data_IF_471407191199
#
_entry.id   IF_471407191199
#
_cell.length_a   1.000
_cell.length_b   1.000
_cell.length_c   1.000
_cell.angle_alpha   90.00
_cell.angle_beta   90.00
_cell.angle_gamma   90.00
#
_symmetry.space_group_name_H-M   'P 1'
#
loop_
_entity.id
_entity.type
_entity.pdbx_description
1 polymer ?
#
# COMPACT_ATOMS: atom_id res chain seq x y z
N UNK A 1 -31.85 -24.06 27.28
CA UNK A 1 -30.97 -24.28 26.08
C UNK A 1 -31.17 -25.82 26.23
N UNK A 2 -31.42 -26.44 24.56
CA UNK A 2 -31.84 -27.83 24.72
C UNK A 2 -29.92 -28.30 24.13
N UNK A 3 -29.85 -29.15 25.22
CA UNK A 3 -28.58 -30.04 24.96
C UNK A 3 -28.90 -31.15 23.68
N UNK A 4 -27.96 -31.11 22.84
CA UNK A 4 -28.74 -32.48 22.36
C UNK A 4 -28.01 -33.67 22.86
N UNK A 5 -28.68 -34.75 23.18
CA UNK A 5 -28.05 -36.15 23.12
C UNK A 5 -27.11 -37.09 22.24
N UNK A 6 -27.79 -36.42 20.80
CA UNK A 6 -26.59 -36.88 19.37
C UNK A 6 -25.81 -36.14 18.96
N UNK A 7 -25.27 -36.72 18.41
CA UNK A 7 -23.96 -35.95 17.35
C UNK A 7 -24.86 -35.63 15.85
N UNK A 8 -24.45 -35.09 15.06
CA UNK A 8 -25.07 -35.11 13.59
C UNK A 8 -24.31 -36.31 12.81
N UNK A 9 -23.26 -37.21 13.50
CA UNK A 9 -23.02 -38.10 12.93
C UNK A 9 -23.42 -39.75 13.33
N UNK A 10 -24.90 -39.60 14.45
CA UNK A 10 -25.74 -40.77 15.08
C UNK A 10 -24.66 -40.70 16.47
N UNK A 11 -23.49 -40.55 16.78
CA UNK A 11 -22.82 -41.29 18.27
C UNK A 11 -23.99 -40.36 19.41
N UNK A 12 -23.87 -40.96 20.31
CA UNK A 12 -24.29 -40.43 22.17
C UNK A 12 -22.78 -39.59 22.32
N UNK A 13 -23.45 -37.83 22.79
CA UNK A 13 -22.90 -36.75 22.99
C UNK A 13 -21.81 -37.14 24.27
N UNK A 14 -22.77 -37.86 25.97
CA UNK A 14 -21.44 -37.93 26.71
C UNK A 14 -20.58 -39.15 26.51
N UNK A 15 -20.70 -40.63 26.33
CA UNK A 15 -19.31 -41.18 25.91
C UNK A 15 -18.44 -39.99 24.99
N UNK A 16 -19.12 -39.59 23.74
CA UNK A 16 -17.36 -38.64 22.97
C UNK A 16 -17.09 -38.17 23.43
N UNK A 17 -17.75 -37.14 24.41
CA UNK A 17 -16.76 -36.45 25.33
C UNK A 17 -15.88 -37.12 25.98
N UNK A 18 -16.34 -38.11 26.65
CA UNK A 18 -15.65 -38.38 27.35
C UNK A 18 -14.12 -38.96 26.85
N UNK A 19 -14.27 -39.66 25.58
CA UNK A 19 -13.47 -40.30 24.94
C UNK A 19 -12.73 -39.06 24.48
N UNK A 20 -12.61 -38.19 24.19
CA UNK A 20 -12.11 -36.26 23.82
C UNK A 20 -11.15 -36.34 25.26
N UNK A 21 -11.75 -36.27 26.29
CA UNK A 21 -11.56 -35.80 27.58
C UNK A 21 -10.18 -36.95 27.72
N UNK A 22 -10.37 -38.13 27.16
CA UNK A 22 -8.77 -39.24 27.99
C UNK A 22 -7.84 -39.08 27.15
N UNK A 23 -7.81 -38.87 25.73
CA UNK A 23 -7.09 -39.03 24.71
C UNK A 23 -6.24 -37.28 24.44
N UNK A 24 -6.61 -36.67 25.48
CA UNK A 24 -5.26 -35.30 25.01
C UNK A 24 -4.24 -35.64 26.22
N UNK A 25 -2.91 -35.93 25.91
CA UNK A 25 -1.63 -36.24 26.58
C UNK A 25 -1.65 -34.72 27.40
N UNK A 26 -1.59 -33.61 26.99
CA UNK A 26 -1.58 -32.53 28.04
C UNK A 26 -2.05 -31.15 27.75
N UNK A 27 -3.36 -30.77 28.28
CA UNK A 27 -3.44 -29.34 28.23
C UNK A 27 -2.47 -27.93 27.91
N UNK A 28 -1.31 -28.43 28.64
CA UNK A 28 -0.48 -27.38 28.26
C UNK A 28 0.20 -26.94 27.56
N UNK A 29 -0.44 -27.66 26.24
CA UNK A 29 0.02 -27.54 25.02
C UNK A 29 -1.10 -27.44 24.30
N UNK A 30 -2.29 -26.43 24.71
CA UNK A 30 -3.44 -26.65 23.84
C UNK A 30 -3.49 -25.49 22.83
N UNK A 31 -2.33 -24.13 22.59
CA UNK A 31 -2.60 -23.57 21.46
C UNK A 31 -1.74 -24.23 19.99
N UNK A 32 -0.88 -25.00 20.43
CA UNK A 32 0.15 -25.87 19.71
C UNK A 32 -1.06 -27.09 19.25
N UNK A 33 -2.23 -27.48 19.68
CA UNK A 33 -2.95 -28.21 18.90
C UNK A 33 -4.43 -27.80 18.04
N UNK A 34 -4.78 -26.33 18.20
CA UNK A 34 -5.01 -25.54 18.09
C UNK A 34 -4.35 -24.89 16.68
N UNK A 35 -3.64 -24.83 16.55
CA UNK A 35 -2.95 -24.50 15.07
C UNK A 35 -3.04 -25.20 14.13
N UNK A 36 -2.41 -26.40 14.70
CA UNK A 36 -2.32 -27.40 14.25
C UNK A 36 -3.68 -28.03 13.59
N UNK A 37 -4.79 -27.89 14.17
CA UNK A 37 -6.56 -27.72 13.45
C UNK A 37 -6.61 -27.08 12.41
N UNK A 38 -6.48 -25.44 12.74
CA UNK A 38 -6.38 -24.66 12.09
C UNK A 38 -5.86 -24.72 10.63
N UNK A 39 -4.32 -24.80 11.04
CA UNK A 39 -3.22 -25.29 9.82
C UNK A 39 -4.32 -26.26 8.61
N UNK A 40 -4.49 -27.19 9.14
CA UNK A 40 -5.28 -28.53 8.72
C UNK A 40 -6.75 -27.82 7.74
N UNK A 41 -7.44 -26.76 8.84
CA UNK A 41 -8.76 -25.65 8.30
C UNK A 41 -7.98 -25.19 6.95
N UNK A 42 -7.33 -24.59 6.88
CA UNK A 42 -6.87 -23.56 5.59
C UNK A 42 -6.75 -24.03 4.84
N UNK A 43 -5.63 -25.55 5.07
CA UNK A 43 -5.42 -26.25 3.84
C UNK A 43 -6.51 -26.94 2.68
N UNK A 44 -7.76 -27.09 4.26
CA UNK A 44 -8.69 -27.49 2.90
C UNK A 44 -9.67 -26.61 2.57
N UNK A 45 -9.83 -25.22 2.81
CA UNK A 45 -10.34 -23.80 2.04
C UNK A 45 -9.87 -23.76 1.35
N UNK A 46 -8.02 -24.08 1.48
CA UNK A 46 -7.27 -23.46 0.15
C UNK A 46 -7.31 -24.98 -0.99
N UNK A 47 -7.39 -26.12 -0.50
CA UNK A 47 -8.04 -26.60 -1.57
C UNK A 47 -9.15 -26.34 -1.87
N UNK A 48 -10.57 -26.14 -1.61
CA UNK A 48 -11.75 -25.67 -2.18
C UNK A 48 -11.28 -25.05 -2.74
N UNK A 49 -11.10 -23.05 -2.22
CA UNK A 49 -10.33 -22.41 -3.11
C UNK A 49 -9.80 -23.31 -4.33
N UNK A 50 -8.79 -23.63 -4.89
CA UNK A 50 -8.25 -24.04 -5.75
C UNK A 50 -9.28 -24.39 -6.70
N UNK A 51 -10.18 -25.76 -5.98
CA UNK A 51 -10.98 -26.47 -7.21
C UNK A 51 -12.06 -25.34 -8.13
N UNK A 52 -12.23 -24.58 -6.99
CA UNK A 52 -13.45 -23.34 -7.21
C UNK A 52 -12.62 -22.66 -8.31
N UNK A 53 -11.45 -22.31 -8.62
CA UNK A 53 -10.93 -21.33 -9.66
C UNK A 53 -10.05 -22.29 -10.92
N UNK A 54 -10.09 -23.58 -10.73
CA UNK A 54 -9.83 -24.47 -11.67
C UNK A 54 -11.00 -24.62 -12.36
N UNK A 55 -12.50 -24.88 -11.80
CA UNK A 55 -13.81 -25.14 -12.34
C UNK A 55 -14.19 -23.67 -13.22
N UNK A 56 -13.83 -22.49 -12.36
CA UNK A 56 -14.09 -21.20 -13.23
C UNK A 56 -13.39 -20.92 -14.35
N UNK A 57 -12.61 -21.52 -14.51
CA UNK A 57 -11.25 -21.78 -15.58
C UNK A 57 -12.24 -22.78 -17.15
N UNK A 58 -13.15 -23.44 -17.17
CA UNK A 58 -13.62 -24.44 -17.73
C UNK A 58 -15.12 -23.53 -18.15
N UNK A 59 -15.28 -22.51 -16.88
CA UNK A 59 -16.68 -22.06 -17.66
C UNK A 59 -16.45 -20.89 -19.02
N UNK A 60 -18.39 -21.05 -19.69
CA UNK A 60 -17.99 -20.56 -20.35
C UNK A 60 -18.27 -18.95 -20.82
N UNK A 61 -17.74 -18.21 -19.96
CA UNK A 61 -17.68 -17.07 -19.68
C UNK A 61 -16.62 -15.63 -19.65
N UNK A 62 -16.30 -14.37 -20.16
CA UNK A 62 -15.60 -13.53 -20.69
C UNK A 62 -14.33 -13.83 -19.66
N UNK A 63 -13.32 -13.33 -20.17
CA UNK A 63 -12.07 -13.70 -19.58
C UNK A 63 -11.40 -12.84 -18.34
N UNK A 64 -12.13 -11.41 -18.45
CA UNK A 64 -11.95 -10.61 -17.38
C UNK A 64 -13.20 -10.85 -16.11
N UNK A 65 -14.06 -11.87 -16.06
CA UNK A 65 -14.66 -12.24 -15.14
C UNK A 65 -14.24 -13.44 -14.59
N UNK A 66 -13.61 -14.37 -15.25
CA UNK A 66 -12.93 -15.50 -14.61
C UNK A 66 -11.61 -14.91 -13.70
N UNK A 67 -10.83 -13.96 -14.31
CA UNK A 67 -9.71 -13.33 -13.59
C UNK A 67 -10.22 -12.83 -12.38
N UNK A 68 -11.43 -11.98 -12.51
CA UNK A 68 -11.82 -11.49 -11.41
C UNK A 68 -12.25 -12.47 -10.27
N UNK A 69 -13.02 -13.38 -10.71
CA UNK A 69 -13.60 -14.83 -9.49
C UNK A 69 -12.46 -15.42 -9.12
N UNK A 70 -11.51 -15.57 -10.02
CA UNK A 70 -10.10 -15.78 -9.37
C UNK A 70 -8.95 -15.09 -8.46
N UNK A 71 -9.09 -13.60 -8.39
CA UNK A 71 -8.57 -12.85 -7.57
C UNK A 71 -9.39 -12.56 -6.47
N UNK A 72 -10.56 -12.89 -6.08
CA UNK A 72 -11.65 -12.63 -5.15
C UNK A 72 -11.50 -13.97 -4.55
N UNK A 73 -11.80 -14.72 -4.79
CA UNK A 73 -11.25 -16.56 -3.84
C UNK A 73 -10.00 -16.30 -3.36
N UNK A 74 -8.67 -15.79 -3.97
CA UNK A 74 -7.10 -15.71 -3.41
C UNK A 74 -7.51 -14.64 -2.34
N UNK A 75 -8.53 -13.55 -2.18
CA UNK A 75 -8.44 -12.42 -1.61
C UNK A 75 -8.73 -12.68 0.00
N UNK A 76 -10.15 -14.11 -0.39
CA UNK A 76 -10.66 -14.47 0.85
C UNK A 76 -9.74 -15.45 1.81
N UNK A 77 -8.83 -16.06 0.77
CA UNK A 77 -8.13 -17.16 1.60
C UNK A 77 -6.95 -16.33 2.67
N UNK A 78 -6.60 -14.93 2.26
CA UNK A 78 -5.69 -13.65 3.01
C UNK A 78 -6.18 -13.46 4.11
N UNK A 79 -7.25 -13.51 4.45
CA UNK A 79 -8.08 -12.96 5.88
C UNK A 79 -7.98 -13.99 6.77
N UNK A 80 -7.61 -15.17 6.25
CA UNK A 80 -7.50 -16.62 6.85
C UNK A 80 -6.34 -16.76 7.77
N UNK A 81 -5.45 -16.32 7.44
CA UNK A 81 -4.17 -16.24 7.85
C UNK A 81 -3.89 -14.99 9.31
N UNK A 82 -4.46 -14.35 9.46
CA UNK A 82 -4.72 -13.27 10.80
C UNK A 82 -4.82 -14.11 12.50
N UNK A 83 -3.65 -14.32 12.71
CA UNK A 83 -3.34 -15.13 14.16
C UNK A 83 -3.51 -14.45 14.82
N UNK A 84 -3.83 -13.00 15.25
CA UNK A 84 -3.89 -12.00 16.13
C UNK A 84 -5.03 -11.41 16.45
N UNK A 85 -5.54 -11.23 17.81
CA UNK A 85 -6.15 -9.98 18.07
C UNK A 85 -6.23 -9.11 16.76
N UNK A 86 -7.19 -8.52 16.59
CA UNK A 86 -6.49 -6.99 15.67
C UNK A 86 -6.61 -6.05 16.69
N UNK A 87 -6.46 -6.36 17.75
CA UNK A 87 -6.55 -5.19 19.44
C UNK A 87 -5.24 -5.57 19.84
N UNK A 88 -5.24 -4.72 20.73
CA UNK A 88 -3.52 -4.88 21.63
C UNK A 88 -4.16 -4.17 22.97
N UNK A 89 -3.70 -4.35 24.17
CA UNK A 89 -3.46 -3.52 25.17
C UNK A 89 -2.76 -2.17 24.67
N UNK A 90 -3.31 -1.05 25.61
CA UNK A 90 -2.93 0.26 25.58
C UNK A 90 -1.38 0.39 26.11
N UNK A 91 -0.79 -0.66 27.39
CA UNK A 91 0.55 -0.82 28.11
C UNK A 91 1.35 -1.80 26.89
N UNK A 92 0.88 -2.71 25.91
CA UNK A 92 1.58 -3.08 24.98
C UNK A 92 2.20 -2.14 24.31
N UNK A 93 1.36 -1.03 23.34
CA UNK A 93 1.53 -0.22 22.19
C UNK A 93 2.42 1.14 22.90
N UNK A 94 2.04 1.30 24.52
CA UNK A 94 2.83 2.26 24.59
C UNK A 94 4.24 2.03 24.86
N UNK A 95 4.85 0.92 25.51
CA UNK A 95 5.88 0.87 25.10
C UNK A 95 7.00 0.89 24.08
N UNK A 96 6.06 0.41 22.46
CA UNK A 96 6.40 0.88 21.28
C UNK A 96 6.34 1.97 21.38
N UNK A 97 5.50 3.41 21.61
CA UNK A 97 5.84 4.09 21.48
C UNK A 97 6.88 4.74 21.96
N UNK A 98 7.50 4.42 23.11
CA UNK A 98 8.67 5.11 24.07
C UNK A 98 9.42 4.81 23.23
N UNK A 99 9.74 3.32 22.27
CA UNK A 99 11.07 3.11 21.45
C UNK A 99 11.28 3.74 20.38
N UNK A 100 9.77 4.14 19.74
CA UNK A 100 9.88 5.16 18.66
C UNK A 100 10.39 6.64 18.95
N UNK A 101 10.06 6.93 20.08
CA UNK A 101 10.90 8.14 20.68
C UNK A 101 11.93 8.47 21.14
N UNK A 102 12.20 7.05 21.92
CA UNK A 102 13.94 7.26 21.84
C UNK A 102 14.89 7.09 20.43
N UNK A 103 14.22 6.60 19.62
CA UNK A 103 14.81 6.57 18.20
C UNK A 103 15.23 7.84 17.99
N UNK A 104 13.86 8.91 17.64
CA UNK A 104 13.82 10.07 17.46
C UNK A 104 15.09 11.06 18.09
N UNK A 105 14.89 11.07 19.64
CA UNK A 105 15.73 11.62 20.19
C UNK A 105 17.38 11.37 20.11
N UNK A 106 17.61 9.95 19.94
CA UNK A 106 19.12 9.90 19.70
C UNK A 106 19.45 9.60 17.81
N UNK A 107 18.83 10.05 17.35
CA UNK A 107 18.58 10.80 15.87
C UNK A 107 19.26 9.01 14.70
N UNK A 108 18.38 8.47 15.43
CA UNK A 108 18.53 6.52 14.89
C UNK A 108 16.81 6.89 14.42
N UNK A 109 15.90 7.22 14.53
CA UNK A 109 15.01 7.74 13.41
C UNK A 109 15.25 8.08 11.81
N UNK A 110 14.26 6.79 11.40
CA UNK A 110 14.70 7.50 9.53
C UNK A 110 13.76 8.62 9.21
N UNK A 111 14.87 10.11 8.12
CA UNK A 111 14.71 10.86 7.66
C UNK A 111 13.10 10.57 7.16
N UNK A 112 12.12 11.21 6.66
CA UNK A 112 10.97 11.03 6.11
C UNK A 112 11.26 12.04 4.80
N UNK A 113 10.88 11.37 3.65
CA UNK A 113 10.71 12.39 2.86
C UNK A 113 10.37 13.86 2.28
N UNK A 114 10.90 14.66 2.08
CA UNK A 114 10.48 16.14 2.29
C UNK A 114 9.46 16.65 1.17
N UNK A 115 9.19 18.15 1.08
CA UNK A 115 8.39 18.81 0.19
C UNK A 115 9.20 19.18 -0.46
N UNK A 116 10.56 19.56 -0.16
CA UNK A 116 11.48 20.74 -0.92
C UNK A 116 11.50 21.91 -0.42
N UNK A 117 10.35 22.02 0.13
CA UNK A 117 10.14 23.42 0.80
C UNK A 117 9.95 23.47 2.00
N UNK A 118 11.77 24.02 2.70
CA UNK A 118 11.75 24.24 3.70
C UNK A 118 10.71 24.75 4.81
N UNK A 119 10.12 25.77 4.17
CA UNK A 119 9.11 26.47 5.67
C UNK A 119 7.99 25.24 6.06
N UNK A 120 7.59 24.59 4.80
CA UNK A 120 6.30 23.84 5.00
C UNK A 120 6.78 22.27 5.41
N UNK A 121 8.14 21.95 5.57
CA UNK A 121 8.66 20.91 5.86
C UNK A 121 9.48 20.78 7.69
N UNK A 122 9.01 22.29 8.22
CA UNK A 122 8.72 22.59 9.57
C UNK A 122 7.71 22.03 9.90
N UNK A 123 6.43 22.82 9.14
CA UNK A 123 5.37 22.70 9.80
C UNK A 123 4.94 21.05 9.56
N UNK A 124 5.42 20.13 8.73
CA UNK A 124 4.57 18.85 8.45
C UNK A 124 5.95 17.88 8.79
N UNK A 125 6.60 17.84 8.90
CA UNK A 125 8.10 17.17 9.30
C UNK A 125 7.98 15.80 8.13
N UNK A 126 8.19 16.75 6.69
CA UNK A 126 8.11 15.37 5.91
C UNK A 126 6.67 14.45 6.22
N UNK A 127 6.88 13.64 4.62
CA UNK A 127 5.86 12.54 4.52
C UNK A 127 5.85 11.11 4.77
N UNK A 128 4.81 10.54 5.71
CA UNK A 128 5.23 9.41 6.73
C UNK A 128 4.85 8.46 6.00
N UNK A 129 5.58 7.54 6.60
CA UNK A 129 4.89 6.12 5.76
C UNK A 129 3.66 5.85 6.36
N UNK A 130 2.51 5.06 5.35
CA UNK A 130 1.44 4.14 6.49
C UNK A 130 1.05 5.68 6.75
N UNK A 131 0.74 6.97 6.37
CA UNK A 131 0.02 7.88 6.43
C UNK A 131 -0.92 8.14 5.03
N UNK A 132 -2.16 8.90 4.54
CA UNK A 132 -2.62 9.49 3.58
C UNK A 132 -2.47 11.25 3.50
N UNK A 133 -1.62 11.43 2.63
CA UNK A 133 -1.39 12.96 2.50
C UNK A 133 -2.33 13.55 2.00
N UNK A 134 -3.40 14.31 1.76
CA UNK A 134 -3.91 15.03 0.78
C UNK A 134 -3.99 16.60 0.99
N UNK A 135 -3.30 17.06 -0.64
CA UNK A 135 -3.25 18.70 -0.97
C UNK A 135 -4.54 18.86 -1.13
N UNK A 136 -5.11 19.91 -0.83
CA UNK A 136 -6.83 20.37 -1.44
C UNK A 136 -6.52 21.51 -1.79
N UNK A 137 -7.32 22.30 -2.93
CA UNK A 137 -7.33 23.71 -2.86
C UNK A 137 -8.13 23.97 -4.33
N UNK A 138 -8.94 25.01 -4.53
CA UNK A 138 -9.89 25.21 -5.45
C UNK A 138 -8.96 24.95 -7.07
N UNK A 139 -9.77 24.66 -8.41
CA UNK A 139 -9.22 24.74 -9.17
C UNK A 139 -8.55 25.57 -9.68
N UNK A 140 -7.18 25.30 -10.51
CA UNK A 140 -5.98 26.69 -10.63
C UNK A 140 -5.22 27.29 -9.42
N UNK A 141 -5.40 26.36 -8.44
CA UNK A 141 -4.30 27.02 -7.27
C UNK A 141 -3.15 26.23 -6.95
N UNK A 142 -2.90 25.53 -8.09
CA UNK A 142 -1.30 24.77 -8.31
C UNK A 142 -0.82 23.49 -7.29
N UNK A 143 -2.24 22.92 -6.97
CA UNK A 143 -2.25 21.68 -6.37
C UNK A 143 -1.36 20.66 -6.94
N UNK A 144 -1.44 20.78 -8.43
CA UNK A 144 -0.94 19.46 -9.35
C UNK A 144 0.89 19.76 -9.36
N UNK A 145 0.98 21.02 -9.97
CA UNK A 145 2.33 21.50 -9.47
C UNK A 145 2.95 21.50 -8.48
N UNK A 146 2.39 21.71 -6.73
CA UNK A 146 2.92 20.93 -5.65
C UNK A 146 3.40 19.76 -5.73
N UNK A 147 2.30 18.97 -6.07
CA UNK A 147 2.42 17.33 -5.85
C UNK A 147 3.76 16.61 -6.72
N UNK A 148 3.91 17.41 -8.04
CA UNK A 148 5.21 17.59 -9.41
C UNK A 148 6.42 17.78 -8.97
N UNK A 149 6.12 19.27 -8.25
CA UNK A 149 7.33 19.32 -7.55
C UNK A 149 7.80 18.55 -6.50
N UNK A 150 7.28 18.13 -5.27
CA UNK A 150 7.50 17.09 -4.24
C UNK A 150 8.29 16.07 -4.87
N UNK A 151 7.01 15.33 -5.78
CA UNK A 151 8.06 13.84 -6.09
C UNK A 151 9.29 14.20 -7.09
N UNK A 152 9.14 15.46 -7.70
CA UNK A 152 10.64 15.75 -8.67
C UNK A 152 11.83 16.36 -7.44
N UNK A 153 11.70 16.91 -6.36
CA UNK A 153 12.80 17.30 -5.37
C UNK A 153 13.31 15.74 -4.67
N UNK A 154 12.48 14.69 -4.47
CA UNK A 154 12.65 13.52 -3.46
C UNK A 154 13.57 12.45 -4.56
N UNK A 155 12.93 12.48 -6.10
CA UNK A 155 13.36 11.90 -7.16
C UNK A 155 14.75 12.67 -7.94
N UNK A 156 14.53 13.92 -7.88
CA UNK A 156 16.17 14.22 -8.57
C UNK A 156 17.04 14.67 -7.39
N UNK A 157 16.66 15.09 -6.51
CA UNK A 157 17.67 15.69 -5.17
C UNK A 157 18.56 14.29 -4.30
N UNK A 158 17.07 13.82 -4.02
CA UNK A 158 17.06 12.95 -2.81
C UNK A 158 17.44 11.30 -3.31
N UNK A 159 17.31 11.17 -4.67
CA UNK A 159 17.30 9.48 -5.37
C UNK A 159 16.68 8.68 -4.86
N UNK A 160 15.05 9.02 -4.77
CA UNK A 160 14.39 8.33 -4.17
C UNK A 160 13.22 7.72 -5.05
N UNK A 161 12.64 6.75 -5.34
CA UNK A 161 12.04 5.99 -6.20
C UNK A 161 10.87 6.56 -6.10
N UNK A 162 10.17 7.62 -7.09
CA UNK A 162 8.27 8.32 -6.30
C UNK A 162 7.67 8.15 -8.19
N UNK A 163 6.51 7.42 -8.01
CA UNK A 163 5.64 7.48 -8.85
C UNK A 163 4.73 8.26 -8.79
N UNK A 164 3.59 9.35 -9.80
CA UNK A 164 2.52 10.06 -10.32
C UNK A 164 1.98 9.33 -11.19
N UNK A 165 0.61 9.00 -10.60
CA UNK A 165 -0.46 8.84 -11.32
C UNK A 165 -1.35 10.13 -11.87
N UNK A 166 -1.65 10.25 -12.85
CA UNK A 166 -2.22 11.22 -13.62
C UNK A 166 -3.39 10.82 -14.37
N UNK A 167 -4.84 11.44 -13.93
CA UNK A 167 -5.88 11.45 -14.05
C UNK A 167 -7.07 12.18 -14.88
N UNK A 168 -5.99 13.38 -14.75
CA UNK A 168 -6.70 14.55 -15.26
C UNK A 168 -5.71 14.77 -16.49
N UNK A 169 -4.55 15.43 -16.54
CA UNK A 169 -3.19 15.71 -17.52
C UNK A 169 -2.14 14.51 -17.84
N UNK A 170 -2.40 14.61 -19.43
CA UNK A 170 -1.53 13.95 -20.70
C UNK A 170 -0.31 14.25 -20.09
N UNK A 171 0.48 12.62 -20.06
CA UNK A 171 2.32 12.84 -19.55
C UNK A 171 3.12 13.93 -20.31
N UNK A 172 2.71 14.46 -21.74
CA UNK A 172 3.38 15.74 -21.88
C UNK A 172 2.90 17.08 -21.44
N UNK A 173 2.11 17.25 -21.17
CA UNK A 173 2.11 18.42 -19.99
C UNK A 173 2.19 18.21 -18.58
N UNK A 174 2.41 17.17 -18.02
CA UNK A 174 3.39 17.12 -17.30
C UNK A 174 4.76 17.32 -17.09
N UNK A 175 5.21 16.88 -18.32
CA UNK A 175 6.61 16.79 -18.73
C UNK A 175 7.16 18.26 -18.76
N UNK A 176 6.18 19.18 -19.47
CA UNK A 176 6.37 20.72 -19.80
C UNK A 176 6.53 21.22 -18.57
N UNK A 177 5.58 20.51 -17.33
CA UNK A 177 5.81 21.61 -16.23
C UNK A 177 7.12 21.01 -15.25
N UNK A 178 7.28 19.97 -14.95
CA UNK A 178 8.59 19.42 -15.43
C UNK A 178 9.85 20.01 -16.09
N UNK A 179 9.76 20.52 -17.10
CA UNK A 179 11.26 21.20 -17.07
C UNK A 179 10.31 22.69 -16.61
N UNK A 180 9.55 23.35 -16.72
CA UNK A 180 9.40 24.22 -16.29
C UNK A 180 10.14 24.90 -14.37
N UNK A 181 9.37 23.88 -14.00
CA UNK A 181 9.97 23.65 -12.26
C UNK A 181 11.36 23.44 -12.22
N UNK A 182 12.54 22.36 -13.04
CA UNK A 182 13.64 21.82 -12.46
C UNK A 182 14.28 23.16 -13.34
N UNK A 183 13.90 23.58 -14.14
CA UNK A 183 14.97 24.65 -15.26
C UNK A 183 15.03 25.92 -15.02
N UNK A 184 13.34 26.66 -14.32
CA UNK A 184 13.10 27.44 -13.73
C UNK A 184 12.91 28.93 -14.83
N UNK A 185 12.40 28.03 -15.71
CA UNK A 185 11.53 28.88 -17.24
C UNK A 185 9.93 28.86 -16.52
N UNK A 186 9.62 29.81 -17.11
CA UNK A 186 7.69 30.93 -17.30
C UNK A 186 7.42 29.40 -18.21
N UNK A 187 6.40 28.74 -17.22
CA UNK A 187 5.11 27.73 -17.99
C UNK A 187 4.83 28.09 -19.44
N UNK A 188 4.31 29.60 -19.23
CA UNK A 188 3.54 30.09 -20.69
C UNK A 188 4.47 30.42 -21.55
N UNK A 189 6.26 30.49 -21.49
CA UNK A 189 6.64 30.62 -22.54
C UNK A 189 7.13 29.38 -23.26
N UNK A 190 6.91 28.34 -22.12
CA UNK A 190 7.37 27.10 -22.59
C UNK A 190 5.73 26.42 -23.58
N UNK A 191 4.74 27.13 -23.00
CA UNK A 191 3.38 26.50 -24.10
C UNK A 191 3.54 27.58 -25.15
N UNK A 192 4.50 28.80 -25.19
CA UNK A 192 4.81 29.82 -26.95
C UNK A 192 5.81 29.88 -26.89
N UNK A 193 6.13 28.78 -27.53
CA UNK A 193 7.78 29.02 -28.44
C UNK A 193 8.57 29.91 -28.82
N UNK A 194 7.28 31.35 -29.22
CA UNK A 194 7.45 32.24 -29.85
C UNK A 194 8.29 33.18 -28.96
N UNK A 195 7.87 32.94 -27.23
CA UNK A 195 8.21 33.48 -26.15
C UNK A 195 9.29 33.34 -26.15
N UNK A 196 10.10 32.08 -26.21
CA UNK A 196 11.45 31.85 -25.58
C UNK A 196 12.75 32.33 -26.25
N UNK A 197 12.93 32.45 -25.45
CA UNK A 197 14.25 33.50 -25.39
C UNK A 197 15.71 32.50 -25.60
N UNK A 198 16.62 32.72 -26.59
CA UNK A 198 18.34 32.06 -26.51
C UNK A 198 18.67 31.56 -25.19
N UNK A 199 18.50 32.53 -24.03
CA UNK A 199 18.35 32.10 -22.68
C UNK A 199 17.68 30.85 -22.07
N UNK A 200 16.76 30.51 -22.50
CA UNK A 200 15.39 29.59 -22.10
C UNK A 200 16.18 28.27 -22.25
N UNK A 201 16.50 27.81 -23.54
CA UNK A 201 16.78 26.69 -24.38
C UNK A 201 18.34 26.19 -23.11
N UNK A 202 18.88 26.22 -22.79
CA UNK A 202 19.97 26.17 -22.16
C UNK A 202 19.49 25.76 -20.52
N UNK A 203 18.49 26.56 -20.00
CA UNK A 203 17.92 26.14 -18.67
C UNK A 203 17.07 24.57 -19.41
N UNK A 204 15.92 24.85 -20.30
CA UNK A 204 15.75 23.38 -20.87
C UNK A 204 16.31 22.01 -20.56
N UNK A 205 17.40 22.41 -21.46
CA UNK A 205 18.71 21.08 -21.48
C UNK A 205 19.28 20.87 -20.26
N UNK A 206 19.34 21.55 -19.13
CA UNK A 206 20.08 21.59 -18.25
C UNK A 206 18.93 21.09 -17.29
N UNK A 207 17.24 21.54 -17.15
CA UNK A 207 16.61 20.55 -16.38
C UNK A 207 16.17 18.98 -16.92
N UNK A 208 16.27 18.79 -18.69
CA UNK A 208 16.19 17.31 -19.05
C UNK A 208 17.06 16.95 -18.29
N UNK A 209 18.44 17.30 -18.31
CA UNK A 209 19.97 16.31 -17.72
C UNK A 209 19.81 16.18 -16.40
N UNK A 210 18.96 17.07 -15.60
CA UNK A 210 18.78 16.92 -14.05
C UNK A 210 17.43 15.62 -13.60
N UNK A 211 16.81 15.77 -14.46
CA UNK A 211 15.95 14.84 -14.76
C UNK A 211 16.53 13.02 -15.42
N UNK A 212 17.28 13.24 -15.96
CA UNK A 212 18.05 12.10 -16.62
C UNK A 212 18.61 11.10 -15.70
N UNK A 213 18.07 10.05 -15.64
CA UNK A 213 18.53 9.07 -14.57
C UNK A 213 17.98 9.30 -12.84
N UNK A 214 17.22 10.08 -12.88
CA UNK A 214 16.30 10.54 -11.45
C UNK A 214 14.87 9.23 -11.79
N UNK A 215 14.71 8.52 -10.84
CA UNK A 215 13.79 7.43 -10.09
C UNK A 215 12.32 7.83 -10.20
N UNK A 216 12.18 8.98 -11.31
CA UNK A 216 11.07 9.25 -11.46
C UNK A 216 9.94 8.87 -12.31
N UNK A 217 8.83 8.79 -12.11
CA UNK A 217 7.89 7.42 -13.04
C UNK A 217 6.60 8.15 -13.15
N UNK A 218 5.67 8.37 -14.31
CA UNK A 218 4.41 9.26 -14.28
C UNK A 218 3.90 7.79 -15.28
N UNK A 219 2.59 7.70 -14.78
CA UNK A 219 1.48 6.92 -15.52
C UNK A 219 0.05 7.65 -15.52
N UNK A 220 0.00 7.55 -16.68
CA UNK A 220 -1.28 8.47 -16.96
C UNK A 220 -2.40 7.68 -17.24
N UNK A 221 -1.80 6.22 -17.71
CA UNK A 221 -3.25 5.13 -18.02
C UNK A 221 -4.50 5.15 -16.57
N UNK A 222 -5.35 5.60 -17.16
CA UNK A 222 -6.66 4.52 -15.78
C UNK A 222 -6.56 3.86 -15.54
N UNK A 223 -6.22 2.62 -16.32
CA UNK A 223 -6.64 1.19 -15.99
C UNK A 223 -5.32 0.75 -15.42
#
# INVERSE_FOLDING_TARGET
GVVRDVLPSGAKLIPYAGNIARNVPSVANWRTYVRHVRERAILRCLIDTAESVKASATDDRPLPEIIARAQQAMADLRDLDDEAPKYKRLDEVMLKAVDVIDDKFNGRAPQWPGTGLADLDKLVRGIRPRKLTVIAGLPGSGKTTLALQIAQYNACEAGEPWLVFSLEMPEEELGVRSIASLGGVDLKRLDDPQQLGDDDWPRITSAVAKAKGAPLFICDDPN
#
